data_IF_208452548010
#
_entry.id   IF_208452548010
#
_cell.length_a   1.000
_cell.length_b   1.000
_cell.length_c   1.000
_cell.angle_alpha   90.00
_cell.angle_beta   90.00
_cell.angle_gamma   90.00
#
_symmetry.space_group_name_H-M   'P 1'
#
loop_
_entity.id
_entity.type
_entity.pdbx_description
1 polymer ?
#
# COMPACT_ATOMS: atom_id res chain seq x y z
N UNK A 1 3.48 1.83 -16.03
CA UNK A 1 4.14 3.03 -15.01
C UNK A 1 4.70 3.10 -14.15
N UNK A 2 5.49 3.82 -13.63
CA UNK A 2 6.64 3.93 -12.41
C UNK A 2 5.78 4.40 -11.50
N UNK A 3 4.95 3.40 -10.70
CA UNK A 3 4.90 3.89 -9.30
C UNK A 3 5.89 3.13 -8.42
N UNK A 4 6.39 4.49 -7.87
CA UNK A 4 7.53 3.92 -7.38
C UNK A 4 7.04 3.83 -5.30
N UNK A 5 5.81 4.78 -4.86
CA UNK A 5 5.38 4.32 -3.56
C UNK A 5 3.96 5.48 -3.82
N UNK A 6 3.41 5.17 -2.63
CA UNK A 6 2.15 5.41 -2.88
C UNK A 6 1.59 5.76 -1.26
N UNK A 7 1.42 6.90 -0.73
CA UNK A 7 0.60 7.18 0.62
C UNK A 7 -1.11 6.94 0.66
N UNK A 8 -1.16 6.25 1.58
CA UNK A 8 -3.19 5.93 1.52
C UNK A 8 -3.53 6.71 3.42
N UNK A 9 -3.82 7.62 3.44
CA UNK A 9 -4.71 8.22 4.35
C UNK A 9 -5.52 8.08 4.50
N UNK A 10 -6.57 8.11 5.74
CA UNK A 10 -8.72 8.17 6.31
C UNK A 10 -8.55 8.91 7.08
N UNK A 11 -9.95 9.26 7.22
CA UNK A 11 -10.32 10.24 8.18
C UNK A 11 -10.88 9.64 9.87
N UNK A 12 -11.02 8.34 9.56
CA UNK A 12 -11.13 7.53 11.04
C UNK A 12 -10.27 7.12 12.01
N UNK A 13 -10.69 7.09 13.57
CA UNK A 13 -9.75 6.29 14.02
C UNK A 13 -9.77 4.70 13.41
N UNK A 14 -7.77 4.67 13.78
CA UNK A 14 -7.18 3.10 12.86
C UNK A 14 -6.40 3.75 12.23
N UNK A 15 -5.60 2.78 11.55
CA UNK A 15 -4.46 3.04 10.35
C UNK A 15 -5.35 2.26 9.82
N UNK A 16 -5.67 3.33 8.14
CA UNK A 16 -6.14 2.16 6.82
C UNK A 16 -4.79 1.59 6.22
N UNK A 17 -5.33 -0.24 5.63
CA UNK A 17 -4.46 -0.69 5.21
C UNK A 17 -4.84 -0.76 3.56
N UNK A 18 -4.23 -0.69 2.74
CA UNK A 18 -5.18 -0.87 1.04
C UNK A 18 -6.00 -2.45 1.21
N UNK A 19 -6.79 -2.35 0.79
CA UNK A 19 -7.70 -3.70 0.42
C UNK A 19 -6.77 -4.55 -0.35
N UNK A 20 -7.00 -5.90 -0.42
CA UNK A 20 -6.43 -6.79 -1.73
C UNK A 20 -6.36 -6.60 -2.86
N UNK A 21 -7.37 -5.97 -3.59
CA UNK A 21 -7.93 -5.33 -4.95
C UNK A 21 -6.70 -4.71 -5.50
N UNK A 22 -6.78 -3.74 -4.06
CA UNK A 22 -5.45 -2.33 -4.46
C UNK A 22 -4.54 -2.61 -4.36
N UNK A 23 -4.25 -3.68 -3.49
CA UNK A 23 -3.10 -4.24 -3.97
C UNK A 23 -2.63 -5.53 -4.99
N UNK A 24 -3.79 -6.25 -5.21
CA UNK A 24 -3.08 -6.44 -6.74
C UNK A 24 -3.02 -5.69 -8.25
N UNK A 25 -4.33 -4.80 -8.18
CA UNK A 25 -3.49 -3.75 -8.93
C UNK A 25 -2.02 -3.08 -9.42
N UNK A 26 -2.14 -2.56 -7.55
CA UNK A 26 -0.70 -2.05 -7.46
C UNK A 26 0.35 -3.48 -8.17
N UNK A 27 0.43 -4.55 -8.07
CA UNK A 27 0.96 -5.66 -8.78
C UNK A 27 0.97 -5.86 -9.83
N UNK A 28 0.02 -5.32 -10.68
CA UNK A 28 -0.32 -5.98 -12.10
C UNK A 28 0.52 -4.45 -12.87
N UNK A 29 0.17 -3.47 -12.08
CA UNK A 29 0.52 -2.17 -12.57
C UNK A 29 1.92 -1.25 -12.53
N UNK A 30 2.26 -1.86 -11.51
CA UNK A 30 3.54 -1.37 -10.96
C UNK A 30 5.01 -2.01 -11.27
N UNK A 31 5.34 -1.23 -12.11
CA UNK A 31 7.46 -1.89 -12.34
C UNK A 31 7.63 -2.40 -11.22
N UNK A 32 7.55 -1.83 -10.37
CA UNK A 32 8.40 -2.30 -9.14
C UNK A 32 8.07 -2.70 -7.63
N UNK A 33 8.88 -3.46 -6.89
CA UNK A 33 8.30 -3.18 -5.51
C UNK A 33 8.01 -2.09 -4.74
N UNK A 34 6.55 -1.58 -4.70
CA UNK A 34 6.00 -0.36 -4.42
C UNK A 34 5.73 -0.27 -2.56
N UNK A 35 6.44 0.96 -2.25
CA UNK A 35 6.82 1.39 -0.86
C UNK A 35 5.36 2.29 -0.41
N UNK A 36 4.80 1.59 0.34
CA UNK A 36 3.60 1.56 1.13
C UNK A 36 3.30 2.60 2.50
N UNK A 37 2.90 3.83 2.50
CA UNK A 37 3.12 4.88 3.64
C UNK A 37 2.03 4.99 3.79
N UNK A 38 0.98 4.50 5.34
CA UNK A 38 0.01 4.40 5.83
C UNK A 38 -0.12 5.34 6.45
N UNK A 39 -1.14 6.55 6.94
CA UNK A 39 -1.14 7.40 7.94
C UNK A 39 -2.62 7.61 7.96
N UNK A 40 -2.76 7.75 9.30
CA UNK A 40 -3.94 8.58 10.22
C UNK A 40 -4.06 10.01 9.91
N UNK A 41 -5.30 11.05 9.40
CA UNK A 41 -5.37 12.03 9.67
C UNK A 41 -4.90 13.07 10.49
N UNK A 42 -5.06 12.53 11.41
CA UNK A 42 -4.91 13.44 13.20
C UNK A 42 -4.03 12.29 14.05
N UNK A 43 -3.16 11.58 13.60
CA UNK A 43 -2.31 10.96 14.00
C UNK A 43 -0.64 10.93 13.13
N UNK A 44 0.36 11.00 13.83
CA UNK A 44 1.80 11.24 13.65
C UNK A 44 2.30 9.87 13.55
N UNK A 45 1.56 8.85 13.67
CA UNK A 45 1.77 7.41 13.13
C UNK A 45 1.68 7.37 12.03
N UNK A 46 2.99 6.84 11.22
CA UNK A 46 2.91 6.61 10.43
C UNK A 46 3.62 4.98 10.15
N UNK A 47 3.13 4.25 9.51
CA UNK A 47 3.02 2.92 9.04
C UNK A 47 4.08 3.01 7.58
N UNK A 48 4.87 2.15 7.61
CA UNK A 48 5.92 1.99 6.36
C UNK A 48 6.18 0.19 5.84
N UNK A 49 5.41 -0.25 4.44
CA UNK A 49 5.82 -1.06 4.20
C UNK A 49 6.02 -1.39 2.71
N UNK A 50 6.42 -2.67 2.33
CA UNK A 50 6.50 -3.03 1.03
C UNK A 50 5.24 -3.53 0.17
N UNK A 51 4.75 -3.43 -0.72
CA UNK A 51 3.89 -4.42 -1.33
C UNK A 51 4.13 -6.05 -1.73
N UNK A 52 5.34 -6.41 -1.61
CA UNK A 52 5.55 -7.36 -1.47
C UNK A 52 5.54 -8.41 0.05
N UNK A 53 4.93 -7.60 1.19
CA UNK A 53 5.20 -7.88 2.48
C UNK A 53 3.87 -8.06 2.49
N UNK A 54 2.63 -6.92 1.94
CA UNK A 54 1.52 -6.70 2.12
C UNK A 54 0.71 -7.63 1.18
N UNK A 55 1.10 -8.20 0.34
CA UNK A 55 0.45 -8.89 -0.69
C UNK A 55 1.43 -10.32 -0.80
N UNK A 56 1.72 -11.05 -0.04
CA UNK A 56 2.52 -12.66 0.36
C UNK A 56 2.12 -13.52 -1.10
N UNK A 57 3.44 -14.38 -1.48
CA UNK A 57 2.52 -15.12 -2.60
C UNK A 57 1.17 -14.82 -3.10
N UNK A 58 1.04 -13.27 -3.76
CA UNK A 58 0.65 -13.10 -4.78
C UNK A 58 0.54 -13.36 -6.19
N UNK A 59 -0.43 -12.90 -6.75
CA UNK A 59 -0.66 -14.29 -7.96
C UNK A 59 0.19 -13.63 -9.21
N UNK A 60 0.83 -13.63 -10.06
CA UNK A 60 1.87 -13.19 -10.95
C UNK A 60 1.02 -14.13 -12.42
N UNK A 61 1.12 -13.06 -13.54
CA UNK A 61 0.19 -13.49 -14.37
C UNK A 61 1.52 -14.00 -15.60
#
# INVERSE_FOLDING_TARGET
>A
MKIVALSVAWNRREIIRPCGACLQYLNEFSDNDVKLIMTEKNDSTVIVSYLREMLPYRYEV
#
